data_IF_242155946090
#
_entry.id   IF_242155946090
#
_cell.length_a   1.000
_cell.length_b   1.000
_cell.length_c   1.000
_cell.angle_alpha   90.00
_cell.angle_beta   90.00
_cell.angle_gamma   90.00
#
_symmetry.space_group_name_H-M   'P 1'
#
loop_
_entity.id
_entity.type
_entity.pdbx_description
1 polymer ?
#
# COMPACT_ATOMS: atom_id res chain seq x y z
N UNK A 1 -15.44 27.23 -8.29
CA UNK A 1 -15.83 26.65 -7.17
C UNK A 1 -14.93 25.25 -7.66
N UNK A 2 -14.16 24.71 -6.73
CA UNK A 2 -13.34 23.72 -6.41
C UNK A 2 -14.46 22.80 -5.88
N UNK A 3 -14.82 21.56 -6.60
CA UNK A 3 -15.45 20.52 -5.78
C UNK A 3 -14.30 19.88 -4.59
N UNK A 4 -14.10 19.96 -3.38
CA UNK A 4 -13.42 19.18 -3.08
C UNK A 4 -14.20 17.82 -2.76
N UNK A 5 -14.42 16.99 -3.97
CA UNK A 5 -14.62 15.36 -3.60
C UNK A 5 -13.22 14.75 -2.88
N UNK A 6 -13.63 14.80 -1.31
CA UNK A 6 -12.50 13.94 -0.69
C UNK A 6 -12.99 12.21 -0.85
N UNK A 7 -12.05 11.99 -1.71
CA UNK A 7 -12.20 10.24 -1.39
C UNK A 7 -11.53 9.60 -0.27
N UNK A 8 -12.49 8.65 0.01
CA UNK A 8 -12.10 8.21 1.05
C UNK A 8 -11.31 6.24 0.73
N UNK A 9 -9.99 6.09 0.58
CA UNK A 9 -9.99 4.90 1.14
C UNK A 9 -9.78 4.12 2.15
N UNK A 10 -10.43 2.89 1.90
CA UNK A 10 -11.13 1.88 2.38
C UNK A 10 -9.83 0.87 2.67
N UNK A 11 -8.57 0.97 4.06
CA UNK A 11 -7.60 0.23 4.56
C UNK A 11 -8.80 -1.31 4.63
N UNK A 12 -8.34 -1.90 4.11
CA UNK A 12 -8.64 -3.47 4.14
C UNK A 12 -7.14 -3.95 4.89
N UNK A 13 -6.70 -4.32 6.36
CA UNK A 13 -5.40 -4.33 6.48
C UNK A 13 -5.55 -5.59 6.06
N UNK A 14 -4.41 -6.45 4.75
CA UNK A 14 -4.44 -7.32 4.00
C UNK A 14 -3.29 -7.73 4.98
N UNK A 15 -3.29 -9.20 5.20
CA UNK A 15 -2.19 -9.68 6.25
C UNK A 15 -0.88 -9.28 6.42
N UNK A 16 -0.98 -8.43 7.13
CA UNK A 16 0.70 -8.30 7.87
C UNK A 16 0.85 -9.26 8.04
N UNK A 17 2.60 -9.53 7.68
CA UNK A 17 3.91 -10.21 8.61
C UNK A 17 3.39 -9.32 10.17
N UNK A 18 2.84 -10.57 10.67
CA UNK A 18 1.81 -10.21 12.52
C UNK A 18 2.94 -9.54 13.41
N UNK A 19 4.49 -8.70 12.50
CA UNK A 19 4.98 -8.04 13.69
C UNK A 19 5.01 -6.12 12.53
N UNK A 20 4.14 -6.20 11.38
CA UNK A 20 4.25 -4.82 10.66
C UNK A 20 2.67 -4.02 10.49
N UNK A 21 2.96 -3.50 10.69
CA UNK A 21 1.44 -2.09 10.17
C UNK A 21 2.06 -1.03 9.37
N UNK A 22 1.44 -0.95 8.08
CA UNK A 22 1.04 -0.12 7.49
C UNK A 22 0.26 1.24 7.86
N UNK A 23 1.35 2.26 7.69
CA UNK A 23 0.71 3.58 8.25
C UNK A 23 0.54 4.41 6.82
N UNK A 24 1.38 4.63 5.49
CA UNK A 24 0.95 4.79 4.58
C UNK A 24 0.61 3.73 3.61
N UNK A 25 0.01 4.08 2.18
CA UNK A 25 -1.46 4.79 2.73
C UNK A 25 -2.27 4.21 3.50
N UNK A 26 -2.67 5.44 3.79
CA UNK A 26 -4.25 5.16 4.46
C UNK A 26 -5.06 5.77 4.36
N UNK A 27 -6.43 6.28 5.34
CA UNK A 27 -7.67 6.13 4.51
C UNK A 27 -7.96 7.57 4.01
N UNK A 28 -7.19 8.45 4.19
CA UNK A 28 -7.19 9.84 4.06
C UNK A 28 -5.97 10.18 2.66
N UNK A 29 -4.97 8.97 2.31
CA UNK A 29 -3.97 9.06 1.54
C UNK A 29 -4.87 9.21 -0.02
N UNK A 30 -4.25 10.15 -0.51
CA UNK A 30 -4.51 10.25 -1.84
C UNK A 30 -3.29 10.26 -2.88
N UNK A 31 -3.32 9.58 -3.83
CA UNK A 31 -1.88 9.17 -5.07
C UNK A 31 -2.51 10.30 -6.10
N UNK A 32 -1.72 10.20 -6.58
CA UNK A 32 -1.48 11.29 -7.61
C UNK A 32 -0.81 10.58 -9.02
N UNK A 33 -1.33 10.25 -10.02
CA UNK A 33 -0.82 9.57 -11.48
C UNK A 33 0.03 10.44 -11.57
N UNK A 34 1.30 9.90 -11.51
CA UNK A 34 2.81 9.80 -12.50
C UNK A 34 3.39 10.67 -11.13
N UNK A 35 3.21 10.48 -9.79
CA UNK A 35 4.32 11.04 -9.39
C UNK A 35 4.83 10.08 -8.31
N UNK A 36 5.57 10.25 -7.65
CA UNK A 36 6.10 9.36 -6.70
C UNK A 36 6.08 9.40 -5.25
N UNK A 37 4.86 8.13 -4.74
CA UNK A 37 4.50 8.29 -3.25
C UNK A 37 5.21 7.52 -2.36
N UNK A 38 5.23 8.03 -1.23
CA UNK A 38 5.68 6.92 0.09
C UNK A 38 4.95 5.91 0.51
N UNK A 39 4.92 4.64 0.49
CA UNK A 39 4.22 3.38 1.20
C UNK A 39 5.65 3.62 2.38
N UNK A 40 4.91 3.68 3.83
CA UNK A 40 5.38 3.43 4.97
C UNK A 40 4.62 2.23 5.86
N UNK A 41 5.80 1.82 6.60
CA UNK A 41 5.12 0.66 7.73
C UNK A 41 5.79 1.24 9.42
N UNK A 42 5.63 0.54 10.14
CA UNK A 42 6.17 0.49 11.71
C UNK A 42 5.95 -0.63 11.63
N UNK A 43 6.83 -1.28 12.63
CA UNK A 43 7.33 -2.53 13.63
C UNK A 43 6.54 -2.27 14.87
N UNK A 44 5.47 -2.83 14.93
CA UNK A 44 4.02 -3.44 15.94
C UNK A 44 4.17 -4.57 16.95
N UNK A 45 5.55 -5.47 16.44
CA UNK A 45 6.13 -6.55 17.41
C UNK A 45 7.26 -7.25 16.65
N UNK A 46 8.26 -7.48 17.73
CA UNK A 46 9.88 -7.31 17.43
C UNK A 46 10.41 -6.85 16.71
N UNK A 47 11.82 -7.81 15.36
CA UNK A 47 12.36 -6.67 14.66
C UNK A 47 12.16 -7.49 13.62
N UNK A 48 12.14 -6.71 12.77
CA UNK A 48 11.48 -6.79 11.40
C UNK A 48 13.03 -7.24 10.69
N UNK A 49 13.52 -8.54 10.37
CA UNK A 49 14.38 -8.85 9.52
C UNK A 49 13.59 -9.66 7.80
N UNK A 50 14.63 -9.84 6.85
CA UNK A 50 14.64 -10.35 5.84
C UNK A 50 14.06 -9.56 4.78
N UNK A 51 13.74 -9.76 3.78
CA UNK A 51 12.90 -9.33 2.46
C UNK A 51 11.57 -9.39 2.40
N UNK A 52 10.84 -8.49 2.28
CA UNK A 52 9.37 -8.20 1.65
C UNK A 52 9.17 -7.95 0.29
N UNK A 53 8.12 -8.61 -0.12
CA UNK A 53 7.54 -7.86 -1.51
C UNK A 53 6.49 -7.18 -0.96
N UNK A 54 5.87 -5.72 -1.83
CA UNK A 54 4.62 -4.98 -1.75
C UNK A 54 4.01 -4.71 -3.20
N UNK A 55 2.55 -5.47 -2.99
CA UNK A 55 1.49 -5.57 -3.92
C UNK A 55 0.71 -4.55 -3.79
N UNK A 56 0.13 -4.09 -4.90
CA UNK A 56 -1.37 -3.42 -4.99
C UNK A 56 -2.32 -4.26 -5.16
N UNK A 57 -3.37 -4.15 -4.29
CA UNK A 57 -4.75 -4.68 -4.40
C UNK A 57 -6.09 -3.79 -4.90
N UNK A 58 -6.89 -4.16 -5.72
CA UNK A 58 -7.95 -3.59 -6.05
C UNK A 58 -8.90 -4.84 -6.31
N UNK A 59 -10.17 -3.98 -5.97
CA UNK A 59 -11.59 -4.80 -6.31
C UNK A 59 -12.56 -4.19 -6.33
N UNK A 60 -13.74 -4.35 -6.38
CA UNK A 60 -15.03 -4.02 -6.39
C UNK A 60 -15.65 -3.20 -4.87
N UNK A 61 -14.90 -4.11 -3.93
CA UNK A 61 -15.46 -3.49 -2.16
C UNK A 61 -14.17 -4.14 -1.63
N UNK A 62 -13.85 -3.87 -0.18
CA UNK A 62 -12.78 -3.99 0.49
C UNK A 62 -12.39 -5.22 1.18
N UNK A 63 -13.56 -6.20 0.87
CA UNK A 63 -13.71 -7.58 1.49
C UNK A 63 -13.50 -8.47 0.00
N UNK A 64 -13.33 -7.50 -0.89
CA UNK A 64 -12.78 -8.53 -2.38
C UNK A 64 -11.56 -8.04 -3.52
N UNK A 65 -10.31 -7.75 -2.52
CA UNK A 65 -9.47 -7.11 -3.27
C UNK A 65 -8.53 -8.00 -4.18
N UNK A 66 -8.33 -7.87 -5.05
CA UNK A 66 -7.21 -8.92 -5.62
C UNK A 66 -5.54 -8.25 -5.98
N UNK A 67 -4.77 -9.25 -6.04
CA UNK A 67 -3.68 -8.38 -6.38
C UNK A 67 -3.29 -8.26 -7.66
N UNK A 68 -3.44 -6.54 -7.89
CA UNK A 68 -3.20 -6.02 -9.77
C UNK A 68 -1.89 -6.26 -10.09
N UNK A 69 -0.50 -5.73 -9.23
CA UNK A 69 0.69 -5.54 -9.59
C UNK A 69 1.99 -5.51 -8.46
N UNK A 70 2.64 -5.63 -8.58
CA UNK A 70 3.58 -5.81 -7.66
C UNK A 70 4.58 -4.60 -7.51
N UNK A 71 4.60 -3.54 -6.58
CA UNK A 71 4.86 -2.15 -6.77
C UNK A 71 6.39 -2.86 -6.42
N UNK A 72 6.70 -3.32 -5.65
CA UNK A 72 8.47 -3.17 -4.87
C UNK A 72 8.56 -4.97 -4.06
N UNK A 73 9.72 -5.50 -4.79
CA UNK A 73 10.32 -6.60 -4.51
C UNK A 73 11.43 -6.15 -3.56
N UNK A 74 12.03 -7.41 -2.97
CA UNK A 74 13.14 -7.59 -2.47
C UNK A 74 13.89 -6.26 -1.37
N UNK A 75 12.57 -5.69 -0.73
CA UNK A 75 12.38 -4.53 0.18
C UNK A 75 13.00 -4.66 1.45
N UNK A 76 14.18 -4.34 2.13
CA UNK A 76 14.50 -4.73 3.57
C UNK A 76 13.64 -4.93 4.42
N UNK A 77 12.93 -5.39 4.98
CA UNK A 77 11.56 -5.10 5.99
C UNK A 77 11.95 -4.34 6.72
N UNK A 78 13.20 -3.84 7.12
CA UNK A 78 13.62 -2.73 8.37
C UNK A 78 13.80 -1.56 7.96
N UNK A 79 13.59 -1.71 6.31
CA UNK A 79 13.66 0.24 5.52
C UNK A 79 12.81 0.82 6.18
N UNK A 80 11.35 0.34 6.83
CA UNK A 80 10.43 1.06 7.39
C UNK A 80 9.45 2.00 6.11
N UNK A 81 9.78 1.95 5.10
CA UNK A 81 9.31 2.78 3.80
C UNK A 81 10.01 2.10 2.57
N UNK A 82 9.08 2.21 1.85
CA UNK A 82 9.30 1.80 0.17
C UNK A 82 9.17 3.65 -0.83
N UNK A 83 9.04 3.34 -1.77
CA UNK A 83 8.43 4.37 -2.81
C UNK A 83 7.90 3.59 -4.03
N UNK A 84 7.25 4.47 -4.63
CA UNK A 84 6.49 3.92 -5.76
C UNK A 84 6.10 4.81 -6.46
N UNK A 85 6.38 4.59 -7.71
CA UNK A 85 6.16 5.47 -9.29
C UNK A 85 4.58 5.53 -9.66
N UNK A 86 3.97 6.19 -9.26
CA UNK A 86 2.19 5.66 -9.61
C UNK A 86 2.02 6.12 -11.00
N UNK A 87 1.25 5.24 -11.68
CA UNK A 87 1.41 4.99 -13.11
C UNK A 87 0.63 6.09 -13.28
N UNK A 88 0.90 6.65 -14.41
CA UNK A 88 0.00 7.86 -15.25
C UNK A 88 -1.62 7.53 -15.58
N UNK A 89 -1.32 6.23 -16.10
CA UNK A 89 -2.62 5.14 -16.70
C UNK A 89 -3.12 4.35 -14.97
N UNK A 90 -2.81 4.67 -14.12
CA UNK A 90 -3.59 4.21 -12.72
C UNK A 90 -5.34 4.75 -13.03
N UNK A 91 -5.98 3.38 -13.09
CA UNK A 91 -7.77 3.79 -12.99
C UNK A 91 -8.13 4.60 -11.45
N UNK A 92 -8.64 5.54 -11.80
CA UNK A 92 -9.28 6.19 -10.59
C UNK A 92 -10.48 5.27 -9.84
N UNK A 93 -9.75 4.84 -8.22
CA UNK A 93 -10.50 4.11 -7.73
C UNK A 93 -9.97 4.04 -6.18
N UNK A 94 -11.26 4.18 -5.15
CA UNK A 94 -10.83 4.23 -4.26
C UNK A 94 -11.03 3.10 -3.37
N UNK A 95 -10.62 1.80 -4.12
CA UNK A 95 -10.77 0.23 -3.41
C UNK A 95 -9.23 0.10 -3.50
N UNK A 96 -8.12 1.17 -3.51
CA UNK A 96 -6.99 0.40 -3.70
C UNK A 96 -6.47 0.04 -2.31
N UNK A 97 -5.44 -0.83 -1.94
CA UNK A 97 -4.82 -1.52 -0.55
C UNK A 97 -3.65 -1.84 -0.99
N UNK A 98 -2.75 -1.96 0.12
CA UNK A 98 -1.47 -2.51 0.38
C UNK A 98 -1.45 -3.80 0.81
N UNK A 99 -0.98 -5.05 0.12
CA UNK A 99 -0.38 -6.20 0.84
C UNK A 99 1.29 -6.45 0.36
N UNK A 100 1.80 -6.95 1.68
CA UNK A 100 2.94 -6.91 1.74
C UNK A 100 2.61 -8.43 2.09
N UNK A 101 4.41 -8.83 1.41
CA UNK A 101 4.27 -10.49 1.61
C UNK A 101 5.91 -10.91 1.66
N UNK A 102 5.89 -12.03 2.34
CA UNK A 102 7.48 -12.02 3.38
C UNK A 102 8.09 -13.00 2.17
N UNK A 103 9.22 -12.84 1.67
CA UNK A 103 9.92 -13.19 1.23
C UNK A 103 10.37 -14.71 0.88
N UNK A 104 10.62 -14.96 2.12
CA UNK A 104 11.44 -16.17 3.43
C UNK A 104 10.92 -17.12 3.33
#
# INVERSE_FOLDING_TARGET
MKLLCTYSLALLAATALAKLQITLPNTHTEWQPGNMEAIKWKTIDGDLKGKMSIELMEGSDPSNLNSVTTIAENVPANSLQAFWSVPKNLKNSGNYAIKVVDEN
#
